data_IF_688008880426
#
_entry.id   IF_688008880426
#
_cell.length_a   1.000
_cell.length_b   1.000
_cell.length_c   1.000
_cell.angle_alpha   90.00
_cell.angle_beta   90.00
_cell.angle_gamma   90.00
#
_symmetry.space_group_name_H-M   'P 1'
#
loop_
_entity.id
_entity.type
_entity.pdbx_description
1 polymer ?
#
# COMPACT_ATOMS: atom_id res chain seq x y z
N UNK A 1 16.63 -1.93 11.72
CA UNK A 1 16.13 -3.75 11.16
C UNK A 1 15.20 -3.59 10.65
N UNK A 2 14.90 -3.14 9.53
CA UNK A 2 13.86 -3.45 8.17
C UNK A 2 14.04 -4.50 7.40
N UNK A 3 12.88 -4.88 6.94
CA UNK A 3 12.22 -6.12 5.99
C UNK A 3 11.46 -5.43 4.93
N UNK A 4 11.78 -5.44 3.89
CA UNK A 4 10.59 -4.74 2.75
C UNK A 4 9.72 -6.04 2.57
N UNK A 5 9.07 -6.18 1.49
CA UNK A 5 8.37 -7.36 0.52
C UNK A 5 8.00 -6.90 -0.45
N UNK A 6 8.93 -7.02 -2.02
CA UNK A 6 8.49 -6.23 -2.87
C UNK A 6 7.20 -6.80 -3.48
N UNK A 7 5.91 -6.42 -3.51
CA UNK A 7 5.20 -6.56 -4.06
C UNK A 7 4.69 -6.28 -5.47
N UNK A 8 4.15 -6.49 -6.59
CA UNK A 8 3.82 -5.99 -7.64
C UNK A 8 3.75 -7.34 -9.04
N UNK A 9 3.13 -6.73 -10.33
CA UNK A 9 3.26 -8.14 -11.07
C UNK A 9 4.85 -7.78 -12.15
N UNK A 10 5.11 -8.78 -12.83
CA UNK A 10 6.49 -8.98 -13.09
C UNK A 10 5.98 -7.31 -14.31
N UNK A 11 6.61 -6.88 -14.78
CA UNK A 11 7.69 -5.68 -15.30
C UNK A 11 6.87 -4.27 -14.53
N UNK A 12 6.76 -4.54 -13.34
CA UNK A 12 6.30 -3.40 -12.35
C UNK A 12 7.40 -2.69 -11.95
N UNK A 13 8.49 -3.40 -12.07
CA UNK A 13 9.73 -2.49 -11.63
C UNK A 13 10.54 -3.15 -10.31
N UNK A 14 9.79 -4.24 -9.86
CA UNK A 14 10.38 -4.65 -8.55
C UNK A 14 11.69 -4.40 -8.10
N UNK A 15 12.55 -5.18 -9.36
CA UNK A 15 13.94 -5.37 -9.34
C UNK A 15 14.74 -4.06 -9.43
N UNK A 16 13.84 -3.17 -9.90
CA UNK A 16 15.21 -1.54 -10.18
C UNK A 16 14.63 -1.02 -8.81
N UNK A 17 13.10 -0.94 -7.87
CA UNK A 17 13.78 -0.81 -6.79
C UNK A 17 14.39 -1.31 -5.71
N UNK A 18 14.26 -3.13 -5.58
CA UNK A 18 14.84 -3.68 -4.82
C UNK A 18 16.39 -3.09 -4.78
N UNK A 19 16.98 -2.96 -6.05
CA UNK A 19 18.62 -2.54 -6.43
C UNK A 19 18.85 -1.20 -5.81
N UNK A 20 18.12 -0.05 -6.14
CA UNK A 20 18.48 1.32 -5.39
C UNK A 20 18.39 1.22 -3.72
N UNK A 21 17.82 0.10 -3.09
CA UNK A 21 17.96 -0.20 -1.74
C UNK A 21 19.18 -0.72 -1.48
N UNK A 22 19.38 -1.14 -2.48
CA UNK A 22 20.91 -2.42 -2.04
C UNK A 22 22.00 -1.11 -2.36
N UNK A 23 22.08 0.07 -3.24
CA UNK A 23 22.79 0.77 -3.14
C UNK A 23 22.89 1.82 -2.10
N UNK A 24 22.07 1.49 -1.25
CA UNK A 24 21.52 2.22 -0.06
C UNK A 24 22.53 1.32 1.38
N UNK A 25 22.80 0.45 0.91
CA UNK A 25 23.50 -0.71 2.22
C UNK A 25 22.47 -1.66 2.47
N UNK A 26 20.99 -2.06 1.38
CA UNK A 26 20.09 -3.52 1.65
C UNK A 26 20.95 -5.18 1.45
N UNK A 27 20.66 -6.11 2.27
CA UNK A 27 20.74 -6.79 1.71
C UNK A 27 19.42 -7.25 1.05
N UNK A 28 19.72 -7.40 -0.63
CA UNK A 28 18.54 -8.23 -1.24
C UNK A 28 18.99 -9.89 -2.04
N UNK A 29 16.85 -10.36 -1.49
CA UNK A 29 16.98 -11.62 -1.44
C UNK A 29 16.26 -12.01 -2.67
N UNK A 30 16.42 -12.72 -3.72
CA UNK A 30 15.46 -12.49 -4.97
C UNK A 30 15.38 -13.85 -5.92
N UNK A 31 14.05 -14.20 -5.39
CA UNK A 31 13.76 -15.21 -6.48
C UNK A 31 14.08 -15.52 -7.51
N UNK A 32 14.20 -14.77 -8.45
CA UNK A 32 14.61 -14.62 -9.96
C UNK A 32 16.25 -14.89 -10.09
N UNK A 33 17.04 -14.29 -9.15
CA UNK A 33 18.21 -15.06 -9.35
C UNK A 33 18.75 -15.94 -8.46
N UNK A 34 17.80 -16.43 -8.01
CA UNK A 34 18.30 -17.99 -8.09
C UNK A 34 17.72 -19.23 -8.77
N UNK A 35 16.77 -18.76 -9.08
CA UNK A 35 16.24 -19.82 -10.43
C UNK A 35 17.25 -19.10 -11.64
N UNK A 36 17.31 -18.04 -12.02
CA UNK A 36 19.20 -17.64 -13.25
C UNK A 36 20.14 -18.76 -12.92
N UNK A 37 20.43 -18.62 -11.33
CA UNK A 37 21.38 -19.35 -10.91
C UNK A 37 21.49 -21.67 -11.49
N UNK A 38 20.07 -21.64 -11.20
CA UNK A 38 19.66 -23.22 -11.63
C UNK A 38 19.66 -23.15 -13.58
N UNK A 39 19.90 -22.18 -14.21
CA UNK A 39 19.82 -22.17 -15.43
C UNK A 39 18.89 -21.33 -16.39
N UNK A 40 17.85 -20.92 -15.19
CA UNK A 40 16.86 -20.17 -16.15
C UNK A 40 17.00 -19.12 -17.09
N UNK A 41 16.32 -18.57 -18.12
CA UNK A 41 15.58 -19.62 -18.72
C UNK A 41 15.31 -20.71 -19.73
N UNK A 42 17.16 -20.65 -20.20
CA UNK A 42 16.88 -22.02 -20.80
C UNK A 42 16.50 -23.07 -20.46
N UNK A 43 16.40 -23.41 -19.02
CA UNK A 43 15.92 -25.10 -18.54
C UNK A 43 14.30 -24.46 -17.76
N UNK A 44 13.41 -25.31 -18.05
CA UNK A 44 12.27 -24.96 -16.96
C UNK A 44 12.84 -25.61 -15.69
N UNK A 45 12.80 -24.48 -14.23
CA UNK A 45 12.78 -25.06 -13.30
C UNK A 45 11.86 -26.10 -12.79
N UNK A 46 12.70 -27.12 -12.15
CA UNK A 46 11.81 -28.27 -11.12
C UNK A 46 11.06 -27.18 -10.31
N UNK A 47 9.50 -28.09 -9.78
CA UNK A 47 9.27 -27.71 -8.70
C UNK A 47 9.46 -27.85 -7.75
N UNK A 48 10.33 -29.27 -6.88
CA UNK A 48 11.00 -29.32 -6.12
C UNK A 48 12.26 -28.44 -5.88
N UNK A 49 12.49 -27.73 -7.16
CA UNK A 49 13.71 -26.65 -7.09
C UNK A 49 13.64 -25.66 -6.37
N UNK A 50 12.14 -25.04 -7.47
CA UNK A 50 11.35 -24.02 -6.68
C UNK A 50 11.40 -24.25 -5.21
N UNK A 51 10.74 -25.08 -4.63
CA UNK A 51 10.07 -24.91 -3.17
C UNK A 51 11.52 -24.89 -2.36
N UNK A 52 12.82 -25.84 -2.97
CA UNK A 52 14.32 -26.05 -1.86
C UNK A 52 14.81 -24.24 -2.54
N UNK A 53 14.56 -23.22 -3.42
CA UNK A 53 14.67 -22.51 -3.23
C UNK A 53 13.89 -21.17 -1.97
N UNK A 54 12.54 -21.57 -1.95
CA UNK A 54 11.92 -20.76 -1.57
C UNK A 54 12.51 -20.64 0.42
N UNK A 55 13.01 -22.18 0.65
CA UNK A 55 12.92 -22.37 1.75
C UNK A 55 14.74 -21.86 2.24
N UNK A 56 15.12 -21.99 1.03
CA UNK A 56 16.63 -21.59 1.04
C UNK A 56 16.91 -19.91 1.55
N UNK A 57 16.02 -19.24 0.88
CA UNK A 57 15.52 -17.58 0.77
C UNK A 57 14.85 -17.22 2.18
N UNK A 58 13.72 -18.22 2.63
CA UNK A 58 13.75 -17.99 4.09
C UNK A 58 14.53 -17.89 5.58
N UNK A 59 15.58 -19.31 5.16
CA UNK A 59 16.23 -19.19 6.32
C UNK A 59 17.63 -18.16 5.95
N UNK A 60 17.77 -17.49 4.40
CA UNK A 60 19.07 -16.25 4.23
C UNK A 60 17.94 -15.68 4.76
N UNK A 61 16.58 -14.91 4.74
CA UNK A 61 16.25 -13.70 5.35
C UNK A 61 16.40 -13.49 6.90
N UNK A 62 15.95 -14.74 7.43
CA UNK A 62 15.91 -14.60 9.40
C UNK A 62 17.81 -14.72 9.63
N UNK A 63 18.69 -14.91 8.95
CA UNK A 63 20.47 -15.39 9.08
C UNK A 63 20.59 -13.36 8.82
N UNK A 64 20.22 -13.12 7.87
CA UNK A 64 20.59 -11.83 7.27
C UNK A 64 19.97 -10.28 8.68
N UNK A 65 18.73 -10.66 8.77
CA UNK A 65 18.45 -10.02 9.91
C UNK A 65 19.10 -10.15 11.27
N UNK A 66 19.37 -11.60 11.45
CA UNK A 66 19.75 -11.69 12.72
C UNK A 66 21.76 -11.26 12.97
N UNK A 67 21.91 -10.97 11.84
CA UNK A 67 23.35 -9.83 11.86
C UNK A 67 23.09 -8.72 11.40
N UNK A 68 22.00 -8.41 11.46
CA UNK A 68 22.01 -6.47 11.57
C UNK A 68 21.64 -6.00 10.43
N UNK A 69 21.15 -6.92 9.20
CA UNK A 69 21.03 -6.39 7.80
C UNK A 69 19.65 -5.40 8.00
N UNK A 70 19.32 -4.48 7.35
CA UNK A 70 17.99 -4.17 6.15
C UNK A 70 17.90 -5.40 5.20
N UNK A 71 16.93 -5.99 5.13
CA UNK A 71 16.37 -6.92 4.04
C UNK A 71 15.26 -6.22 2.71
N UNK A 72 15.60 -6.75 1.80
CA UNK A 72 14.44 -6.85 0.81
C UNK A 72 14.16 -8.21 0.35
N UNK A 73 13.26 -8.58 0.42
CA UNK A 73 12.74 -9.47 -0.80
C UNK A 73 11.95 -9.55 -1.62
N UNK A 74 12.77 -9.65 -2.91
CA UNK A 74 12.74 -9.41 -4.41
C UNK A 74 11.58 -10.37 -4.62
N UNK A 75 10.61 -10.54 -4.53
CA UNK A 75 10.08 -11.65 -4.89
C UNK A 75 8.26 -11.04 -5.65
N UNK A 76 7.69 -11.57 -5.93
CA UNK A 76 6.48 -10.95 -7.08
C UNK A 76 5.12 -10.90 -5.81
N UNK A 77 5.20 -11.70 -4.87
CA UNK A 77 4.27 -11.55 -3.54
C UNK A 77 2.33 -11.57 -4.13
N UNK A 78 2.25 -12.05 -4.97
CA UNK A 78 1.21 -12.26 -6.01
C UNK A 78 0.12 -12.81 -5.01
N UNK A 79 0.18 -13.52 -4.22
CA UNK A 79 -1.05 -14.08 -3.64
C UNK A 79 -0.84 -13.01 -1.89
N UNK A 80 -2.31 -13.07 -1.44
CA UNK A 80 -2.40 -12.38 -0.23
C UNK A 80 -1.96 -13.58 1.30
N UNK A 81 -2.07 -14.81 0.43
CA UNK A 81 -1.47 -16.20 1.80
C UNK A 81 0.33 -15.90 1.53
N UNK A 82 0.76 -15.48 0.56
CA UNK A 82 2.43 -15.34 0.67
C UNK A 82 2.69 -14.26 1.32
N UNK A 83 1.86 -13.20 1.38
CA UNK A 83 2.07 -12.38 2.03
C UNK A 83 2.24 -12.66 2.98
N UNK A 84 0.95 -12.60 3.64
CA UNK A 84 0.89 -13.40 5.58
C UNK A 84 1.81 -14.13 6.16
N UNK A 85 2.20 -15.58 4.98
CA UNK A 85 3.12 -16.30 5.62
C UNK A 85 4.33 -15.48 5.70
N UNK A 86 5.48 -14.71 5.04
CA UNK A 86 6.31 -13.84 5.04
C UNK A 86 5.96 -12.76 6.15
N UNK A 87 4.98 -12.21 6.35
CA UNK A 87 4.14 -11.38 7.76
C UNK A 87 4.73 -11.79 9.40
N UNK A 88 4.46 -13.32 8.83
CA UNK A 88 4.58 -14.16 10.02
C UNK A 88 6.19 -14.29 10.39
N UNK A 89 6.42 -15.00 9.64
CA UNK A 89 7.82 -15.39 9.28
C UNK A 89 8.62 -14.13 10.11
N UNK A 90 8.19 -13.06 9.63
CA UNK A 90 9.14 -11.80 10.26
C UNK A 90 8.60 -11.49 11.35
N UNK A 91 7.39 -11.56 12.20
CA UNK A 91 6.37 -11.02 13.14
C UNK A 91 7.04 -12.20 14.37
N UNK A 92 6.27 -12.97 14.20
CA UNK A 92 6.69 -14.79 14.92
C UNK A 92 8.03 -14.59 15.25
N UNK A 93 9.46 -14.86 14.23
CA UNK A 93 10.47 -15.27 13.80
C UNK A 93 11.24 -13.81 14.38
N UNK A 94 11.30 -13.24 14.34
CA UNK A 94 12.35 -11.84 14.25
C UNK A 94 11.87 -10.67 14.80
N UNK A 95 10.62 -10.98 15.66
CA UNK A 95 9.93 -9.91 16.19
C UNK A 95 9.93 -8.29 15.52
N UNK A 96 9.89 -8.34 14.39
CA UNK A 96 10.02 -7.09 13.46
C UNK A 96 8.94 -7.21 12.55
N UNK A 97 7.92 -5.95 12.38
CA UNK A 97 7.22 -6.11 11.09
C UNK A 97 7.52 -5.65 9.77
N UNK A 98 7.50 -6.63 9.12
CA UNK A 98 7.50 -6.28 7.31
C UNK A 98 7.01 -5.46 6.60
N UNK A 99 7.41 -4.47 5.62
CA UNK A 99 6.78 -3.57 4.94
C UNK A 99 6.61 -4.29 3.87
N UNK A 100 5.56 -4.11 2.97
CA UNK A 100 4.80 -4.74 1.92
C UNK A 100 5.20 -3.43 0.93
N UNK A 101 5.93 -3.25 0.39
CA UNK A 101 5.92 -2.53 -0.86
C UNK A 101 5.42 -2.82 -2.17
N UNK A 102 4.01 -2.64 -2.48
CA UNK A 102 3.48 -2.39 -3.88
C UNK A 102 4.18 -1.42 -5.29
N UNK A 103 4.31 -2.12 -6.00
CA UNK A 103 4.55 -1.50 -7.12
C UNK A 103 3.21 -1.34 -8.27
N UNK A 104 2.51 0.00 -8.06
CA UNK A 104 1.11 -0.40 -8.75
C UNK A 104 1.29 0.70 -10.16
N UNK A 105 1.41 -0.84 -11.28
CA UNK A 105 1.74 -0.05 -12.66
C UNK A 105 0.36 -1.04 -13.15
N UNK A 106 -0.28 0.13 -13.78
CA UNK A 106 -1.07 -0.49 -15.06
C UNK A 106 -0.66 -1.98 -16.08
N UNK A 107 -1.57 -2.64 -16.36
CA UNK A 107 -1.40 -3.74 -16.98
C UNK A 107 -0.54 -3.85 -17.97
N UNK A 108 -1.22 -2.83 -18.94
CA UNK A 108 -0.54 -2.61 -20.48
C UNK A 108 0.60 -2.10 -20.11
N UNK A 109 1.02 -0.95 -18.92
CA UNK A 109 2.39 -0.63 -19.25
C UNK A 109 3.27 -1.59 -18.63
N UNK A 110 3.12 -2.71 -17.35
CA UNK A 110 3.22 -3.97 -17.26
C UNK A 110 3.87 -4.64 -18.06
N UNK A 111 3.00 -5.17 -19.33
CA UNK A 111 3.36 -5.95 -20.35
C UNK A 111 4.28 -5.47 -21.76
N UNK A 112 4.00 -3.70 -21.64
CA UNK A 112 5.36 -3.45 -22.29
C UNK A 112 6.34 -3.59 -22.02
N UNK A 113 6.78 -3.31 -20.83
CA UNK A 113 7.74 -3.94 -20.31
C UNK A 113 8.74 -4.99 -20.05
N UNK A 114 7.71 -6.12 -20.02
CA UNK A 114 7.91 -7.70 -20.50
C UNK A 114 8.29 -8.32 -21.40
N UNK A 115 7.44 -7.50 -22.47
CA UNK A 115 7.55 -7.79 -24.30
C UNK A 115 8.85 -7.40 -24.48
N UNK A 116 9.81 -6.37 -23.98
CA UNK A 116 10.97 -5.54 -24.04
C UNK A 116 12.23 -6.05 -23.50
N UNK A 117 11.99 -6.93 -22.72
CA UNK A 117 13.57 -7.64 -22.22
C UNK A 117 13.46 -8.95 -23.42
N UNK A 118 14.87 -9.48 -23.19
CA UNK A 118 15.81 -9.55 -23.63
C UNK A 118 16.73 -11.16 -22.87
N UNK A 119 16.10 -11.65 -22.03
CA UNK A 119 16.87 -12.92 -21.08
C UNK A 119 18.58 -12.53 -21.16
N UNK A 120 18.92 -11.03 -20.79
CA UNK A 120 20.20 -10.44 -20.62
C UNK A 120 20.52 -10.97 -18.90
N UNK A 121 19.71 -10.89 -18.06
CA UNK A 121 20.04 -11.22 -16.90
C UNK A 121 18.82 -11.93 -15.83
N UNK A 122 18.74 -12.01 -14.60
CA UNK A 122 18.02 -12.81 -13.73
C UNK A 122 16.92 -11.61 -13.42
N UNK A 123 16.95 -10.39 -13.66
CA UNK A 123 16.12 -9.42 -13.79
C UNK A 123 15.48 -9.00 -15.14
N UNK A 124 15.66 -9.84 -16.06
CA UNK A 124 15.27 -9.10 -17.61
C UNK A 124 14.70 -11.09 -18.13
N UNK A 125 14.30 -11.63 -17.40
CA UNK A 125 13.69 -13.12 -17.99
C UNK A 125 12.14 -12.66 -19.23
N UNK A 126 12.31 -13.05 -19.77
CA UNK A 126 10.87 -13.27 -20.97
C UNK A 126 9.76 -13.89 -20.46
N UNK A 127 8.63 -13.78 -20.67
CA UNK A 127 8.02 -14.38 -20.18
C UNK A 127 7.05 -14.99 -21.83
N UNK A 128 6.77 -16.44 -21.83
CA UNK A 128 5.87 -16.86 -22.35
C UNK A 128 4.31 -15.52 -22.23
N UNK A 129 3.48 -15.78 -23.29
CA UNK A 129 1.75 -14.90 -23.15
C UNK A 129 1.20 -16.09 -21.98
N UNK A 130 1.46 -17.30 -22.07
CA UNK A 130 0.66 -17.78 -21.11
C UNK A 130 1.28 -17.72 -19.49
N UNK A 131 2.36 -17.08 -19.47
CA UNK A 131 2.77 -16.78 -18.07
C UNK A 131 2.90 -15.29 -17.90
N UNK A 132 2.37 -15.00 -18.44
CA UNK A 132 2.30 -13.39 -18.49
C UNK A 132 0.51 -13.47 -18.06
N UNK A 133 -0.30 -13.93 -19.06
CA UNK A 133 -1.92 -14.49 -18.34
C UNK A 133 -1.95 -14.99 -16.91
N UNK A 134 -0.92 -15.77 -16.33
CA UNK A 134 -1.44 -16.50 -15.25
C UNK A 134 -0.72 -15.46 -14.12
N UNK A 135 0.25 -14.85 -14.56
CA UNK A 135 0.38 -13.78 -13.28
C UNK A 135 -0.29 -12.88 -13.54
N UNK A 136 -0.99 -12.51 -14.05
CA UNK A 136 -1.87 -11.19 -14.05
C UNK A 136 -3.38 -11.87 -13.41
N UNK A 137 -3.69 -13.20 -14.26
CA UNK A 137 -4.98 -13.45 -13.13
C UNK A 137 -4.96 -14.04 -12.09
N UNK A 138 -3.87 -14.40 -11.46
CA UNK A 138 -3.40 -14.98 -10.18
C UNK A 138 -2.78 -14.06 -9.10
N UNK A 139 -3.10 -12.72 -9.43
CA UNK A 139 -2.27 -11.64 -8.51
C UNK A 139 -3.91 -11.15 -8.06
N UNK A 140 -3.34 -10.98 -6.14
CA UNK A 140 -4.09 -10.47 -5.34
C UNK A 140 -3.62 -8.93 -5.07
N UNK A 141 -4.01 -7.77 -5.82
CA UNK A 141 -3.88 -6.94 -5.16
C UNK A 141 -3.65 -6.69 -4.07
N UNK A 142 -2.81 -5.57 -2.99
CA UNK A 142 -2.77 -5.57 -1.59
C UNK A 142 -3.64 -4.79 -1.26
N UNK A 143 -4.60 -4.81 -0.09
CA UNK A 143 -5.38 -3.32 -0.07
C UNK A 143 -4.81 -2.69 1.27
N UNK A 144 -5.14 -1.61 1.57
CA UNK A 144 -4.75 -1.51 3.02
C UNK A 144 -5.23 -1.90 4.53
N UNK A 145 -5.99 -2.86 4.29
CA UNK A 145 -6.38 -4.09 5.72
C UNK A 145 -4.80 -4.35 5.77
N UNK A 146 -3.87 -4.94 4.89
CA UNK A 146 -2.40 -4.95 4.96
C UNK A 146 -1.60 -4.60 5.32
N UNK A 147 -1.52 -4.11 6.93
CA UNK A 147 -0.20 -3.32 7.38
C UNK A 147 0.75 -4.02 7.70
N UNK A 148 2.00 -3.62 7.99
CA UNK A 148 2.31 -2.17 6.79
C UNK A 148 2.34 -2.41 5.12
N UNK A 149 1.57 -1.46 4.70
CA UNK A 149 1.50 -1.72 3.04
C UNK A 149 2.02 0.07 2.57
N UNK A 150 2.93 0.18 1.56
CA UNK A 150 2.73 1.15 0.79
C UNK A 150 2.98 0.96 -0.91
N UNK A 151 2.07 1.82 -1.46
CA UNK A 151 1.49 1.83 -2.67
C UNK A 151 2.55 2.71 -3.36
N UNK A 152 3.43 2.32 -4.35
CA UNK A 152 4.34 3.15 -5.34
C UNK A 152 3.34 3.30 -6.53
N UNK A 153 2.86 4.54 -6.93
CA UNK A 153 1.94 4.73 -8.08
C UNK A 153 2.15 6.09 -9.10
N UNK A 154 3.49 5.91 -10.11
CA UNK A 154 4.13 6.91 -10.55
C UNK A 154 5.45 7.83 -9.60
N UNK A 155 5.30 9.15 -9.67
CA UNK A 155 5.91 9.96 -8.72
C UNK A 155 4.81 10.26 -7.41
N UNK A 156 4.04 9.57 -6.63
CA UNK A 156 2.67 9.07 -5.39
C UNK A 156 3.05 8.03 -5.00
N UNK A 157 3.45 8.03 -3.60
CA UNK A 157 3.29 6.94 -2.94
C UNK A 157 2.06 7.01 -1.80
N UNK A 158 1.61 6.03 -1.70
CA UNK A 158 0.08 5.87 -0.35
C UNK A 158 0.69 5.25 0.68
N UNK A 159 0.61 5.24 1.73
CA UNK A 159 0.97 4.48 2.86
C UNK A 159 0.15 4.80 4.25
N UNK A 160 0.40 4.00 5.03
CA UNK A 160 -0.14 4.14 6.23
C UNK A 160 0.47 5.48 6.79
N UNK A 161 -0.41 6.45 7.86
CA UNK A 161 0.34 7.34 8.32
C UNK A 161 0.63 6.50 9.74
N UNK A 162 1.53 7.26 10.62
CA UNK A 162 2.16 6.56 11.52
C UNK A 162 1.94 7.98 12.88
N UNK A 163 2.47 8.06 13.98
CA UNK A 163 2.56 8.48 15.04
C UNK A 163 3.43 9.86 14.91
N UNK A 164 4.73 9.83 13.78
CA UNK A 164 5.47 10.66 13.63
C UNK A 164 4.49 12.04 12.81
N UNK A 165 3.62 11.06 11.91
CA UNK A 165 2.77 12.03 10.54
C UNK A 165 1.81 13.34 11.53
N UNK A 166 1.13 12.89 12.81
CA UNK A 166 0.16 13.88 13.34
C UNK A 166 0.40 15.34 13.15
N UNK A 167 1.44 15.66 13.10
CA UNK A 167 1.63 16.90 13.68
C UNK A 167 1.63 17.58 12.18
N UNK A 168 2.45 16.80 10.99
CA UNK A 168 1.99 16.98 9.86
C UNK A 168 1.03 16.47 8.86
N UNK A 169 0.14 16.05 9.80
CA UNK A 169 -1.32 15.73 9.02
C UNK A 169 -2.42 16.73 9.58
N UNK A 170 -2.16 17.37 10.75
CA UNK A 170 -2.91 18.47 11.36
C UNK A 170 -2.97 19.66 10.58
N UNK A 171 -1.29 20.15 10.42
CA UNK A 171 -0.85 21.39 9.74
C UNK A 171 -1.42 21.22 8.08
N UNK A 172 -1.23 19.99 7.21
CA UNK A 172 -1.84 19.83 6.13
C UNK A 172 -3.58 19.68 6.49
N UNK A 173 -4.23 19.54 7.47
CA UNK A 173 -5.60 19.36 7.28
C UNK A 173 -6.44 21.39 7.43
N UNK A 174 -5.34 21.96 8.19
CA UNK A 174 -5.48 23.50 8.39
C UNK A 174 -5.49 23.86 6.84
N UNK A 175 -4.17 23.62 6.21
CA UNK A 175 -3.79 24.23 5.28
C UNK A 175 -5.35 23.54 3.91
N UNK A 176 -4.93 22.42 3.54
CA UNK A 176 -6.03 21.83 2.79
C UNK A 176 -7.61 22.11 2.83
N UNK A 177 -8.08 22.56 4.49
CA UNK A 177 -9.42 23.17 5.03
C UNK A 177 -9.95 24.44 3.79
N UNK A 178 -10.71 24.05 3.19
CA UNK A 178 -11.63 25.15 2.08
C UNK A 178 -12.50 25.76 3.16
N UNK A 179 -12.56 24.87 4.57
CA UNK A 179 -13.93 25.47 5.44
C UNK A 179 -13.19 25.33 6.81
N UNK A 180 -13.72 26.95 7.19
CA UNK A 180 -13.11 27.17 8.60
C UNK A 180 -14.36 26.93 9.69
N UNK A 181 -15.17 26.39 9.45
CA UNK A 181 -16.25 26.09 10.15
C UNK A 181 -16.79 24.84 10.72
N UNK A 182 -15.35 24.28 10.75
CA UNK A 182 -14.96 22.64 11.44
C UNK A 182 -14.39 23.00 12.70
N UNK A 183 -14.46 22.06 13.87
CA UNK A 183 -13.65 22.17 15.19
C UNK A 183 -12.36 22.29 14.56
N UNK A 184 -11.48 22.30 15.11
CA UNK A 184 -10.41 21.67 15.39
C UNK A 184 -9.61 20.59 15.04
N UNK A 185 -8.98 20.07 14.73
CA UNK A 185 -8.59 18.32 15.23
C UNK A 185 -7.63 18.79 16.34
N UNK A 186 -7.56 17.31 17.39
CA UNK A 186 -6.37 17.04 18.39
C UNK A 186 -5.73 16.34 18.44
N UNK A 187 -4.31 16.35 18.19
CA UNK A 187 -3.58 15.63 17.99
C UNK A 187 -3.73 14.47 18.99
N UNK A 188 -3.89 14.46 20.64
CA UNK A 188 -4.36 13.17 21.02
C UNK A 188 -5.41 12.36 20.80
N UNK A 189 -6.43 12.55 19.90
CA UNK A 189 -7.50 12.08 19.23
C UNK A 189 -7.55 11.47 18.11
N UNK A 190 -6.24 11.83 17.52
CA UNK A 190 -5.63 11.42 16.10
C UNK A 190 -4.62 9.86 16.49
N UNK A 191 -3.98 10.32 17.76
CA UNK A 191 -2.97 9.52 18.52
C UNK A 191 -3.56 8.38 19.06
N UNK A 192 -5.05 8.43 19.61
CA UNK A 192 -5.65 7.49 19.78
C UNK A 192 -6.21 6.77 19.05
N UNK A 193 -6.35 7.33 17.84
CA UNK A 193 -7.08 6.98 16.39
C UNK A 193 -6.46 6.04 16.03
N UNK A 194 -4.62 5.85 15.74
CA UNK A 194 -3.40 5.66 15.37
C UNK A 194 -2.95 4.66 16.61
N UNK A 195 -3.37 4.53 17.67
CA UNK A 195 -3.18 3.23 18.60
C UNK A 195 -3.86 2.13 18.38
N UNK A 196 -5.58 2.74 18.32
CA UNK A 196 -6.58 1.39 18.10
C UNK A 196 -6.68 0.64 16.93
N UNK A 197 -6.32 1.79 15.66
CA UNK A 197 -6.43 1.32 14.04
C UNK A 197 -5.31 1.88 13.35
N UNK A 198 -3.96 1.49 14.01
CA UNK A 198 -2.83 1.47 12.78
C UNK A 198 -2.63 1.91 11.44
N UNK A 199 -4.02 1.20 10.84
CA UNK A 199 -4.46 1.24 9.17
C UNK A 199 -5.09 2.56 9.06
N UNK A 200 -5.73 2.70 9.74
CA UNK A 200 -7.19 3.69 9.91
C UNK A 200 -6.97 4.94 9.20
N UNK A 201 -5.60 5.49 9.13
CA UNK A 201 -5.22 6.68 7.79
C UNK A 201 -3.99 6.53 7.04
N UNK A 202 -4.68 7.12 5.71
CA UNK A 202 -4.00 6.63 4.47
C UNK A 202 -3.75 7.72 4.21
N UNK A 203 -2.25 7.90 3.62
CA UNK A 203 -1.74 9.11 3.28
C UNK A 203 -1.18 9.28 1.89
N UNK A 204 -0.98 10.21 1.45
CA UNK A 204 -0.59 10.28 -0.16
C UNK A 204 0.37 11.09 -0.05
N UNK A 205 1.91 10.98 -0.28
CA UNK A 205 3.34 11.39 -0.56
C UNK A 205 3.64 11.72 -1.24
N UNK A 206 3.95 12.97 -1.80
CA UNK A 206 4.94 13.36 -2.85
C UNK A 206 6.27 13.64 -3.03
N UNK A 207 7.31 12.93 -3.15
CA UNK A 207 8.82 13.52 -2.97
C UNK A 207 8.75 13.80 -1.27
N UNK A 208 8.50 12.78 -0.42
CA UNK A 208 8.29 13.12 0.81
C UNK A 208 7.36 14.61 1.62
N UNK A 209 6.48 14.85 0.84
CA UNK A 209 5.91 15.69 0.90
C UNK A 209 4.23 15.32 1.16
N UNK A 210 3.67 15.18 2.43
CA UNK A 210 2.11 14.83 2.36
C UNK A 210 1.18 16.00 1.91
N UNK A 211 0.54 15.48 0.93
CA UNK A 211 -0.26 16.25 0.21
C UNK A 211 -1.42 15.26 0.13
N UNK A 212 -2.37 14.28 0.38
CA UNK A 212 -3.27 14.23 0.46
C UNK A 212 -3.40 13.15 1.79
N UNK A 213 -5.02 12.73 2.15
CA UNK A 213 -5.07 12.17 3.31
C UNK A 213 -6.39 11.68 3.38
N UNK A 214 -6.91 10.64 3.73
CA UNK A 214 -7.98 9.98 4.29
C UNK A 214 -8.26 9.38 5.62
N UNK A 215 -8.83 9.50 6.06
CA UNK A 215 -9.20 8.21 7.31
C UNK A 215 -10.50 7.20 6.86
N UNK A 216 -10.16 6.63 6.83
CA UNK A 216 -10.97 5.09 7.03
C UNK A 216 -11.34 4.44 8.00
N UNK A 217 -12.18 4.89 9.18
CA UNK A 217 -12.56 4.49 10.19
C UNK A 217 -13.32 3.04 10.46
N UNK A 218 -12.84 1.58 11.06
CA UNK A 218 -13.60 0.58 10.98
C UNK A 218 -14.16 0.47 13.12
N UNK A 219 -15.44 0.61 13.16
CA UNK A 219 -15.22 -0.19 14.61
C UNK A 219 -15.58 -1.80 14.90
N UNK A 220 -15.84 -2.57 13.62
CA UNK A 220 -16.33 -3.35 13.64
C UNK A 220 -17.77 -3.62 13.35
N UNK A 221 -18.33 -2.60 12.80
CA UNK A 221 -20.01 -2.54 12.47
C UNK A 221 -20.35 -1.50 11.58
N UNK A 222 -19.34 -0.38 11.75
CA UNK A 222 -19.28 1.01 11.01
C UNK A 222 -18.11 1.36 10.29
N UNK A 223 -18.37 1.47 8.86
CA UNK A 223 -17.39 2.21 8.11
C UNK A 223 -17.69 3.96 8.07
N UNK A 224 -16.75 4.33 8.39
CA UNK A 224 -16.75 6.10 8.13
C UNK A 224 -15.68 6.34 7.50
N UNK A 225 -15.71 7.55 6.38
CA UNK A 225 -14.85 7.72 6.09
C UNK A 225 -14.65 9.61 6.02
N UNK A 226 -13.14 10.13 6.65
CA UNK A 226 -13.73 11.49 7.36
C UNK A 226 -12.25 11.73 6.53
N UNK A 227 -11.72 13.40 6.58
CA UNK A 227 -10.86 13.86 6.36
C UNK A 227 -9.92 13.62 4.49
N UNK A 228 -11.20 13.28 4.14
CA UNK A 228 -10.34 13.02 2.47
C UNK A 228 -10.09 14.20 2.27
N UNK A 229 -9.08 14.95 2.04
CA UNK A 229 -8.33 15.81 1.86
C UNK A 229 -7.15 15.88 1.02
N UNK A 230 -7.05 17.17 0.03
CA UNK A 230 -5.83 16.99 -1.08
C UNK A 230 -5.61 18.60 -1.56
N UNK A 231 -4.00 18.56 -1.76
CA UNK A 231 -3.45 19.35 -1.30
C UNK A 231 -3.89 20.49 -2.94
N UNK A 232 -4.35 21.76 -2.41
CA UNK A 232 -4.61 22.70 -3.16
C UNK A 232 -3.96 22.79 -5.13
N UNK A 233 -3.05 22.77 -4.86
CA UNK A 233 -1.82 22.95 -6.09
C UNK A 233 -1.76 20.94 -7.35
N UNK A 234 -2.43 20.17 -6.29
CA UNK A 234 -2.35 18.72 -7.17
C UNK A 234 -4.07 18.30 -7.75
N UNK A 235 -4.91 19.06 -7.06
CA UNK A 235 -6.16 18.93 -7.13
C UNK A 235 -6.33 18.38 -8.88
N UNK A 236 -7.62 17.64 -9.23
CA UNK A 236 -7.88 17.68 -10.21
C UNK A 236 -7.05 16.24 -11.19
N UNK A 237 -5.80 16.20 -10.24
CA UNK A 237 -4.91 14.88 -10.90
C UNK A 237 -5.10 13.80 -10.28
N UNK A 238 -6.66 13.38 -9.73
CA UNK A 238 -6.77 12.07 -9.71
C UNK A 238 -6.28 12.02 -8.32
N UNK A 239 -5.52 12.50 -7.19
CA UNK A 239 -5.45 11.68 -5.89
C UNK A 239 -6.41 11.45 -5.33
N UNK A 240 -7.29 12.38 -5.25
CA UNK A 240 -8.24 12.37 -3.58
C UNK A 240 -9.40 10.88 -4.49
N UNK A 241 -9.45 10.32 -6.09
CA UNK A 241 -10.05 9.33 -6.34
C UNK A 241 -9.20 8.25 -5.28
N UNK A 242 -7.83 8.26 -5.55
CA UNK A 242 -6.71 7.05 -5.61
C UNK A 242 -6.88 6.58 -4.21
N UNK A 243 -7.15 7.79 -3.15
CA UNK A 243 -7.14 7.75 -1.71
C UNK A 243 -8.40 7.53 -1.45
N UNK A 244 -9.98 7.70 -1.85
CA UNK A 244 -10.92 7.04 -1.73
C UNK A 244 -10.95 5.66 -2.22
N UNK A 245 -10.62 4.88 -3.32
CA UNK A 245 -10.50 3.94 -3.83
C UNK A 245 -9.77 2.82 -2.79
N UNK A 246 -8.20 3.45 -2.62
CA UNK A 246 -7.37 2.90 -1.49
C UNK A 246 -8.68 2.93 0.13
N UNK A 247 -9.04 3.35 0.43
CA UNK A 247 -9.47 3.47 1.56
C UNK A 247 -10.96 2.18 1.76
N UNK A 248 -11.51 2.33 0.04
CA UNK A 248 -13.08 1.26 -0.08
C UNK A 248 -11.88 0.34 0.11
N UNK A 249 -11.40 -0.06 -0.56
CA UNK A 249 -10.83 -1.13 -0.65
C UNK A 249 -10.48 -2.08 0.77
N UNK A 250 -9.73 -1.43 1.65
CA UNK A 250 -9.46 -1.42 2.98
C UNK A 250 -10.76 -1.84 3.37
N UNK A 251 -11.88 -1.22 3.69
CA UNK A 251 -12.75 -1.57 4.39
C UNK A 251 -13.29 -2.35 3.98
N UNK A 252 -14.00 -2.87 2.88
CA UNK A 252 -14.38 -3.85 1.81
C UNK A 252 -13.74 -5.25 2.70
N UNK A 253 -12.09 -5.20 2.23
CA UNK A 253 -11.65 -6.47 2.95
C UNK A 253 -11.79 -6.55 4.67
N UNK A 254 -11.93 -5.48 5.34
CA UNK A 254 -12.15 -5.69 6.72
C UNK A 254 -14.06 -5.99 7.11
N UNK A 255 -14.41 -6.25 6.08
CA UNK A 255 -15.85 -6.75 5.78
C UNK A 255 -17.23 -5.77 5.92
N UNK A 256 -16.92 -4.48 5.89
CA UNK A 256 -17.35 -3.78 5.73
C UNK A 256 -18.63 -3.25 4.36
N UNK A 257 -19.98 -3.68 4.66
CA UNK A 257 -20.62 -3.80 3.82
C UNK A 257 -21.38 -2.14 3.61
N UNK A 258 -21.45 -1.30 4.35
CA UNK A 258 -21.61 0.16 4.10
C UNK A 258 -20.53 1.59 4.30
N UNK A 259 -20.41 2.21 3.94
CA UNK A 259 -19.62 2.97 3.90
C UNK A 259 -20.55 4.45 3.82
N UNK A 260 -19.99 5.18 5.20
CA UNK A 260 -20.43 6.31 5.43
C UNK A 260 -19.43 7.78 5.40
N UNK A 261 -19.83 8.45 4.91
CA UNK A 261 -19.13 10.34 4.93
C UNK A 261 -20.11 10.99 4.99
N UNK A 262 -19.70 12.04 5.87
CA UNK A 262 -20.06 13.62 5.58
C UNK A 262 -19.55 14.32 5.16
N UNK A 263 -20.00 14.76 4.26
CA UNK A 263 -19.87 15.72 3.35
C UNK A 263 -20.58 17.17 3.33
N UNK A 264 -19.95 18.42 3.31
CA UNK A 264 -21.01 19.60 3.50
C UNK A 264 -21.48 19.58 2.40
N UNK A 265 -22.70 20.40 2.03
CA UNK A 265 -24.02 20.68 1.37
C UNK A 265 -23.11 21.20 0.21
N UNK A 266 -22.67 22.67 0.40
CA UNK A 266 -21.92 23.68 0.05
C UNK A 266 -20.10 23.18 -1.25
N UNK A 267 -20.16 22.29 -0.66
CA UNK A 267 -18.59 21.89 -1.16
C UNK A 267 -18.93 21.06 -2.69
N UNK A 268 -19.11 21.90 -3.25
CA UNK A 268 -19.38 21.45 -5.18
C UNK A 268 -17.86 20.61 -5.51
N UNK A 269 -17.07 20.63 -5.51
CA UNK A 269 -15.83 19.69 -5.54
C UNK A 269 -15.80 18.29 -5.44
N UNK A 270 -15.93 18.66 -3.89
CA UNK A 270 -15.65 17.35 -3.19
C UNK A 270 -17.03 16.57 -3.55
N UNK A 271 -18.10 17.49 -3.45
CA UNK A 271 -19.72 16.72 -3.91
C UNK A 271 -19.67 15.60 -5.15
N UNK A 272 -18.72 16.82 -6.02
CA UNK A 272 -18.55 15.52 -7.31
C UNK A 272 -17.90 14.71 -7.34
N UNK A 273 -16.74 14.65 -6.34
CA UNK A 273 -15.69 13.11 -6.37
C UNK A 273 -16.67 12.25 -5.60
N UNK A 274 -17.94 12.61 -4.26
CA UNK A 274 -18.26 11.71 -3.88
C UNK A 274 -19.64 11.10 -4.81
N UNK A 275 -20.08 11.38 -5.59
CA UNK A 275 -21.08 11.16 -6.20
C UNK A 275 -20.15 10.07 -8.21
N UNK A 276 -19.35 10.80 -7.94
CA UNK A 276 -18.27 9.46 -9.23
C UNK A 276 -17.67 8.58 -8.84
N UNK A 277 -17.78 8.25 -7.32
CA UNK A 277 -17.72 7.14 -6.35
C UNK A 277 -18.82 6.40 -6.27
N UNK A 278 -19.65 6.93 -6.67
CA UNK A 278 -21.21 6.45 -6.40
C UNK A 278 -21.85 6.73 -4.65
N UNK A 279 -21.57 7.27 -4.21
CA UNK A 279 -22.08 7.92 -2.78
C UNK A 279 -23.27 8.91 -3.41
N UNK A 280 -24.26 8.73 -2.30
CA UNK A 280 -25.42 9.19 -3.13
C UNK A 280 -26.03 9.88 -1.38
N UNK A 281 -26.34 11.31 -1.51
CA UNK A 281 -26.96 12.34 -0.09
C UNK A 281 -28.33 11.13 0.43
N UNK A 282 -28.34 11.12 1.51
CA UNK A 282 -29.46 10.87 2.01
C UNK A 282 -30.37 11.73 2.75
N UNK A 283 -30.89 12.30 2.13
CA UNK A 283 -31.97 13.60 2.78
C UNK A 283 -32.88 13.19 4.10
N UNK A 284 -33.07 11.72 4.24
CA UNK A 284 -34.40 11.40 5.19
C UNK A 284 -33.40 11.29 6.44
N UNK A 285 -31.97 11.37 6.85
CA UNK A 285 -31.36 11.49 8.17
C UNK A 285 -30.62 13.11 8.19
N UNK A 286 -30.44 13.63 8.85
CA UNK A 286 -29.74 14.72 9.39
C UNK A 286 -28.60 14.49 10.50
N UNK A 287 -27.64 14.86 10.57
CA UNK A 287 -26.48 15.16 11.43
C UNK A 287 -26.93 15.75 12.71
N UNK A 288 -26.71 14.78 13.94
CA UNK A 288 -27.44 15.61 15.24
C UNK A 288 -25.69 15.73 15.66
N UNK A 289 -25.52 16.76 16.54
CA UNK A 289 -24.24 16.97 17.14
C UNK A 289 -24.13 16.92 18.56
N UNK A 290 -23.67 17.00 19.53
CA UNK A 290 -24.04 17.13 21.19
C UNK A 290 -22.27 17.41 21.61
N UNK A 291 -21.97 18.64 22.10
CA UNK A 291 -20.50 19.08 22.74
C UNK A 291 -20.71 18.26 23.95
N UNK A 292 -19.91 17.57 24.18
CA UNK A 292 -19.46 16.59 25.98
C UNK A 292 -17.98 17.65 25.84
N UNK A 293 -18.07 18.15 27.14
CA UNK A 293 -17.22 18.82 28.03
C UNK A 293 -16.67 17.64 28.93
N UNK A 294 -15.06 17.11 28.64
CA UNK A 294 -14.53 16.26 29.18
C UNK A 294 -14.43 17.06 30.85
N UNK A 295 -15.46 16.37 32.19
CA UNK A 295 -14.82 17.14 33.37
C UNK A 295 -13.26 16.35 33.68
#
# INVERSE_FOLDING_TARGET
MAVILMCGPTGAGKSTFARRLVDTGWTRLSFDVETWRLGAPAEPVSQADLDRIEDDLRERLIVAVGRGDDVVVDFSFSTRSLRDDYRALVADGLGLRAETVFLDVDRDTALRRVASRCDTGPDDLRLTDQEVAAHVDGFERPTFAEHPLRVVDGDLEFRHATVDDVDALLAFWVEAAENAARPADDARLVEQLLDRDPAAVIVADQEGRLVGSVVAGWDGWRANLYRLAVHPGLRGRGVGRRLLSHAEHRLAALGATRLCAMVLDENDPAAGLWRSAGYVPQGEWSRWVKSVTSR
#
